data_IF_943720656419
#
_entry.id   IF_943720656419
#
_cell.length_a   1.000
_cell.length_b   1.000
_cell.length_c   1.000
_cell.angle_alpha   90.00
_cell.angle_beta   90.00
_cell.angle_gamma   90.00
#
_symmetry.space_group_name_H-M   'P 1'
#
loop_
_entity.id
_entity.type
_entity.pdbx_description
1 polymer ?
#
# COMPACT_ATOMS: atom_id res chain seq x y z
N UNK A 1 40.42 -3.87 25.97
CA UNK A 1 39.99 -4.32 25.23
C UNK A 1 38.58 -4.00 24.95
N UNK A 2 38.40 -2.89 23.68
CA UNK A 2 37.38 -2.40 23.04
C UNK A 2 36.45 -3.21 22.36
N UNK A 3 35.87 -3.83 22.54
CA UNK A 3 33.95 -4.05 22.34
C UNK A 3 33.52 -3.34 21.46
N UNK A 4 33.69 -3.54 19.81
CA UNK A 4 33.25 -2.79 18.58
C UNK A 4 32.17 -3.76 18.70
N UNK A 5 30.69 -3.44 19.17
CA UNK A 5 29.56 -3.48 18.21
C UNK A 5 29.25 -3.65 17.44
N UNK A 6 29.68 -3.90 16.33
CA UNK A 6 28.90 -3.47 14.57
C UNK A 6 27.28 -4.22 14.65
N UNK A 7 27.13 -2.83 14.58
CA UNK A 7 25.64 -3.43 14.85
C UNK A 7 25.16 -3.54 12.92
N UNK A 8 24.77 -4.56 12.87
CA UNK A 8 23.94 -5.14 11.45
C UNK A 8 22.83 -4.46 11.46
N UNK A 9 22.78 -3.68 10.63
CA UNK A 9 21.38 -3.30 10.33
C UNK A 9 21.29 -3.93 9.23
N UNK A 10 20.11 -4.65 9.52
CA UNK A 10 19.16 -5.93 8.65
C UNK A 10 18.62 -4.63 7.59
N UNK A 11 19.03 -4.96 6.21
CA UNK A 11 18.36 -4.33 5.13
C UNK A 11 16.60 -4.42 5.26
N UNK A 12 15.98 -3.51 5.69
CA UNK A 12 14.59 -3.56 5.69
C UNK A 12 13.93 -4.33 4.27
N UNK A 13 12.61 -5.49 4.95
CA UNK A 13 12.19 -6.09 3.60
C UNK A 13 11.49 -4.72 2.62
N UNK A 14 11.67 -5.48 1.37
CA UNK A 14 11.13 -4.81 0.63
C UNK A 14 9.70 -4.88 0.16
N UNK A 15 8.47 -4.84 -0.20
CA UNK A 15 7.62 -4.62 -0.50
C UNK A 15 6.46 -4.11 -2.01
N UNK A 16 6.26 -5.20 -2.34
CA UNK A 16 5.58 -4.88 -3.66
C UNK A 16 4.22 -4.11 -3.32
N UNK A 17 3.72 -2.70 -3.30
CA UNK A 17 2.34 -2.17 -3.33
C UNK A 17 1.84 -2.06 -4.24
N UNK A 18 0.54 -2.08 -4.04
CA UNK A 18 -0.95 -1.85 -5.08
C UNK A 18 -1.77 -0.84 -4.80
N UNK A 19 -1.91 0.05 -5.15
CA UNK A 19 -2.65 1.00 -4.71
C UNK A 19 -4.19 0.94 -5.68
N UNK A 20 -5.51 0.61 -5.15
CA UNK A 20 -6.48 0.27 -5.52
C UNK A 20 -7.57 1.57 -5.20
N UNK A 21 -8.58 2.11 -6.24
CA UNK A 21 -9.10 3.39 -6.16
C UNK A 21 -10.75 2.79 -7.22
N UNK A 22 -11.84 3.30 -6.91
CA UNK A 22 -12.88 3.36 -7.74
C UNK A 22 -12.86 4.60 -8.21
N UNK A 23 -13.34 4.58 -9.54
CA UNK A 23 -13.53 5.74 -10.41
C UNK A 23 -14.26 6.75 -10.16
N UNK A 24 -15.11 6.41 -9.49
CA UNK A 24 -16.20 7.93 -9.08
C UNK A 24 -16.39 7.86 -7.73
N UNK A 25 -16.42 9.14 -6.98
CA UNK A 25 -16.57 9.24 -5.08
C UNK A 25 -17.65 8.73 -4.55
N UNK A 26 -17.49 7.58 -3.92
CA UNK A 26 -18.21 6.89 -2.34
C UNK A 26 -18.75 6.06 -2.76
N UNK A 27 -18.46 5.02 -4.26
CA UNK A 27 -18.71 3.92 -4.82
C UNK A 27 -17.77 2.68 -3.94
N UNK A 28 -18.36 1.68 -3.88
CA UNK A 28 -18.13 0.50 -2.50
C UNK A 28 -17.98 -0.69 -3.60
N UNK A 29 -17.69 -0.27 -4.74
CA UNK A 29 -17.36 -1.56 -5.80
C UNK A 29 -16.65 -1.16 -7.26
N UNK A 30 -15.85 -1.89 -8.00
CA UNK A 30 -15.58 -1.02 -9.06
C UNK A 30 -13.96 -0.92 -8.74
N UNK A 31 -13.54 -1.24 -7.85
CA UNK A 31 -11.55 -0.91 -7.59
C UNK A 31 -10.99 -1.32 -8.77
N UNK A 32 -10.37 -0.77 -9.13
CA UNK A 32 -9.06 -0.73 -10.62
C UNK A 32 -7.65 -0.44 -9.64
N UNK A 33 -6.66 -1.23 -10.13
CA UNK A 33 -5.66 -0.52 -10.07
C UNK A 33 -4.65 0.56 -10.34
N UNK A 34 -4.43 1.34 -9.91
CA UNK A 34 -4.21 2.91 -9.79
C UNK A 34 -2.79 2.84 -9.98
N UNK A 35 -1.63 2.23 -9.63
CA UNK A 35 -0.18 2.30 -9.05
C UNK A 35 0.13 1.07 -8.97
N UNK A 36 1.42 1.53 -9.05
CA UNK A 36 2.45 -0.19 -8.45
C UNK A 36 3.42 0.55 -8.34
N UNK A 37 4.11 0.16 -7.14
CA UNK A 37 5.55 0.84 -6.61
C UNK A 37 5.73 0.28 -5.47
N UNK A 38 7.52 -0.25 -5.53
CA UNK A 38 7.89 -1.25 -4.17
C UNK A 38 8.36 0.16 -2.93
N UNK A 39 8.24 -0.55 -1.72
CA UNK A 39 8.74 0.81 -0.94
C UNK A 39 9.39 -0.34 0.31
N UNK A 40 10.49 0.25 0.92
CA UNK A 40 11.31 -0.23 2.31
C UNK A 40 10.57 -0.20 3.34
N UNK A 41 10.31 -1.32 4.24
CA UNK A 41 9.75 -0.83 5.58
C UNK A 41 9.74 -1.84 6.59
N UNK A 42 9.78 -1.96 7.92
CA UNK A 42 9.84 -3.40 9.11
C UNK A 42 8.64 -3.78 9.23
N UNK A 43 7.66 -3.03 8.70
CA UNK A 43 6.33 -3.55 8.62
C UNK A 43 4.92 -2.84 7.94
N UNK A 44 3.87 -3.47 7.39
CA UNK A 44 2.86 -3.23 7.17
C UNK A 44 2.27 -2.23 7.32
N UNK A 45 2.26 -1.39 8.30
CA UNK A 45 1.92 -0.49 9.31
C UNK A 45 2.85 0.96 8.81
N UNK A 46 4.16 0.40 8.72
CA UNK A 46 5.35 1.54 8.49
C UNK A 46 4.71 1.67 6.75
N UNK A 47 4.89 0.89 6.20
CA UNK A 47 4.50 0.91 4.57
C UNK A 47 3.26 1.73 4.45
N UNK A 48 2.60 1.40 5.25
CA UNK A 48 0.91 2.10 4.89
C UNK A 48 0.96 3.52 5.14
N UNK A 49 2.02 3.40 6.27
CA UNK A 49 1.95 5.26 6.94
C UNK A 49 2.76 5.94 5.54
N UNK A 50 3.99 5.03 5.54
CA UNK A 50 4.53 6.18 4.29
C UNK A 50 3.66 6.06 2.83
N UNK A 51 2.96 5.17 2.52
CA UNK A 51 2.33 4.94 1.00
C UNK A 51 1.18 6.30 1.50
N UNK A 52 0.58 6.29 2.68
CA UNK A 52 -0.64 7.54 3.24
C UNK A 52 0.42 8.83 2.56
N UNK A 53 1.71 9.36 3.28
CA UNK A 53 2.53 10.41 3.52
C UNK A 53 3.10 10.59 1.93
N UNK A 54 3.61 9.31 1.21
CA UNK A 54 3.56 9.65 -0.57
C UNK A 54 2.56 10.10 -1.55
N UNK A 55 1.44 9.23 -1.42
CA UNK A 55 0.28 9.73 -2.01
C UNK A 55 -0.41 10.96 -2.01
N UNK A 56 -0.29 11.53 -0.39
CA UNK A 56 -1.15 12.39 -0.15
C UNK A 56 -1.07 14.29 0.01
N UNK A 57 0.75 14.16 -0.14
CA UNK A 57 1.62 15.20 -0.24
C UNK A 57 1.52 15.68 -1.90
N UNK A 58 1.55 16.71 -2.31
CA UNK A 58 1.67 17.00 -3.52
C UNK A 58 3.40 17.10 -4.14
N UNK A 59 4.16 17.45 -3.07
CA UNK A 59 5.57 17.25 -3.66
C UNK A 59 6.17 16.04 -3.16
N UNK A 60 5.34 15.40 -2.45
CA UNK A 60 5.99 13.62 -2.52
C UNK A 60 5.39 12.59 -3.61
N UNK A 61 4.00 12.87 -4.34
CA UNK A 61 3.43 12.09 -5.69
C UNK A 61 4.54 11.56 -6.79
N UNK A 62 4.33 11.06 -6.76
CA UNK A 62 5.33 10.66 -7.86
C UNK A 62 4.63 10.71 -9.37
N UNK A 63 5.60 11.63 -10.24
CA UNK A 63 4.97 12.64 -11.09
C UNK A 63 4.24 11.49 -12.37
N UNK A 64 4.55 10.36 -11.98
CA UNK A 64 4.09 9.50 -12.97
C UNK A 64 2.26 8.85 -12.41
N UNK A 65 2.12 9.50 -11.20
CA UNK A 65 1.13 8.64 -10.95
C UNK A 65 -0.11 9.92 -11.41
N UNK A 66 -1.37 9.35 -11.92
CA UNK A 66 -2.19 9.91 -12.64
C UNK A 66 -3.28 9.91 -12.33
N UNK A 67 -3.46 9.24 -10.56
CA UNK A 67 -5.18 8.60 -10.14
C UNK A 67 -5.24 10.12 -8.53
N UNK A 68 -5.94 10.59 -8.34
CA UNK A 68 -6.18 10.84 -7.23
C UNK A 68 -5.69 10.54 -5.75
N UNK A 69 -5.74 11.50 -4.96
CA UNK A 69 -4.74 11.39 -3.49
C UNK A 69 -6.03 10.09 -2.23
N UNK A 70 -5.54 9.21 -1.99
CA UNK A 70 -5.61 8.16 -1.45
C UNK A 70 -6.84 9.12 -0.27
N UNK A 71 -7.80 8.28 -0.07
CA UNK A 71 -8.42 8.48 0.71
C UNK A 71 -9.95 7.46 1.75
N UNK A 72 -10.41 7.44 2.15
CA UNK A 72 -11.00 6.81 3.00
C UNK A 72 -12.01 6.09 2.05
N UNK A 73 -11.91 4.32 1.86
CA UNK A 73 -12.47 3.75 1.37
C UNK A 73 -11.57 3.02 0.29
N UNK A 74 -10.12 3.84 0.11
CA UNK A 74 -9.25 2.68 -0.49
C UNK A 74 -8.30 1.92 -0.54
N UNK A 75 -7.88 1.00 -1.00
CA UNK A 75 -7.62 -0.32 -0.63
C UNK A 75 -5.89 0.02 -1.82
N UNK A 76 -4.80 -0.56 -0.61
CA UNK A 76 -3.40 -1.18 -0.79
C UNK A 76 -3.50 -2.41 -0.66
N UNK A 77 -2.87 -3.30 -1.43
CA UNK A 77 -2.40 -4.84 -1.57
C UNK A 77 -0.68 -4.48 -0.91
N UNK A 78 -0.32 -4.98 -0.22
CA UNK A 78 1.19 -4.99 0.50
C UNK A 78 1.38 -6.75 0.05
N UNK A 79 2.60 -6.85 -0.87
CA UNK A 79 2.90 -8.22 -1.36
C UNK A 79 5.11 -8.63 -0.57
N UNK A 80 4.51 -9.43 -0.06
CA UNK A 80 5.83 -9.67 0.80
C UNK A 80 6.46 -10.76 -0.17
N UNK A 81 7.60 -10.34 -1.54
CA UNK A 81 8.26 -11.22 -2.03
C UNK A 81 7.34 -12.19 -3.01
N UNK A 82 6.22 -11.65 -3.46
CA UNK A 82 5.28 -12.78 -3.86
C UNK A 82 4.98 -13.88 -3.62
N UNK A 83 4.90 -13.82 -2.02
CA UNK A 83 4.59 -15.12 -1.27
C UNK A 83 3.12 -14.98 -0.56
N UNK A 84 2.90 -13.56 0.10
CA UNK A 84 1.97 -13.27 1.06
C UNK A 84 1.45 -11.73 0.38
N UNK A 85 0.04 -11.82 0.19
CA UNK A 85 -0.54 -10.68 0.33
C UNK A 85 -1.64 -10.33 1.26
N UNK A 86 -1.81 -8.88 1.59
CA UNK A 86 -2.22 -8.65 2.25
C UNK A 86 -3.27 -7.39 2.10
N UNK A 87 -4.70 -7.21 2.20
CA UNK A 87 -5.09 -6.08 2.13
C UNK A 87 -5.67 -5.23 3.06
N UNK A 88 -5.29 -3.91 2.73
CA UNK A 88 -5.57 -2.86 3.84
C UNK A 88 -6.46 -1.71 2.87
N UNK A 89 -8.12 -1.94 3.94
CA UNK A 89 -8.77 -0.24 3.37
C UNK A 89 -8.41 0.49 4.23
N UNK A 90 -8.45 2.00 3.93
CA UNK A 90 -8.56 2.87 4.33
C UNK A 90 -9.88 3.20 5.23
N UNK A 91 -9.92 3.14 6.50
CA UNK A 91 -11.13 3.56 7.15
C UNK A 91 -11.11 4.99 7.91
N UNK A 92 -12.16 5.54 8.86
CA UNK A 92 -12.30 6.78 9.38
C UNK A 92 -11.17 6.61 10.49
N UNK A 93 -10.69 5.12 10.97
CA UNK A 93 -10.31 4.82 12.33
C UNK A 93 -8.90 4.26 11.49
N UNK A 94 -8.43 4.70 11.13
CA UNK A 94 -7.18 3.94 9.87
C UNK A 94 -6.97 3.14 9.22
N UNK A 95 -6.17 2.53 8.91
CA UNK A 95 -5.92 1.41 8.13
C UNK A 95 -6.61 0.16 8.49
N UNK A 96 -7.44 -0.93 7.80
CA UNK A 96 -7.92 -2.27 8.75
C UNK A 96 -7.64 -3.01 7.68
N UNK A 97 -7.02 -4.27 7.90
CA UNK A 97 -7.15 -5.37 7.12
C UNK A 97 -8.06 -6.15 6.71
N UNK A 98 -8.28 -6.50 5.28
CA UNK A 98 -9.63 -7.23 4.62
C UNK A 98 -9.17 -8.19 4.05
N UNK A 99 -9.93 -9.44 4.02
CA UNK A 99 -10.09 -10.44 3.01
C UNK A 99 -11.26 -10.01 1.87
N UNK A 100 -10.61 -10.85 0.66
CA UNK A 100 -10.86 -10.41 -0.74
C UNK A 100 -12.48 -10.73 -1.00
N UNK A 101 -13.26 -11.87 -0.44
CA UNK A 101 -14.36 -11.63 -0.90
C UNK A 101 -15.33 -10.92 -1.27
N UNK A 102 -15.01 -9.94 -0.78
CA UNK A 102 -15.60 -8.30 -0.84
C UNK A 102 -15.26 -7.51 -1.96
N UNK A 103 -14.42 -7.90 -3.15
CA UNK A 103 -13.66 -6.86 -4.32
C UNK A 103 -14.96 -7.47 -5.62
N UNK A 104 -15.68 -6.98 -6.11
CA UNK A 104 -16.07 -7.27 -7.25
C UNK A 104 -14.99 -7.54 -8.41
N UNK A 105 -15.33 -9.28 -9.02
CA UNK A 105 -14.17 -9.43 -9.64
C UNK A 105 -14.25 -9.37 -10.92
N UNK A 106 -13.51 -8.07 -11.15
CA UNK A 106 -13.30 -7.64 -12.44
C UNK A 106 -11.67 -7.81 -12.58
N UNK A 107 -10.51 -7.66 -11.57
CA UNK A 107 -9.28 -7.34 -11.74
C UNK A 107 -8.08 -8.62 -11.64
N UNK A 108 -8.98 -9.54 -11.72
CA UNK A 108 -7.78 -11.12 -12.02
C UNK A 108 -8.58 -11.66 -13.56
N UNK A 109 -8.16 -10.91 -14.73
CA UNK A 109 -7.96 -11.84 -15.58
C UNK A 109 -6.75 -12.33 -15.71
N UNK A 110 -6.08 -13.15 -15.72
CA UNK A 110 -5.02 -13.40 -16.58
C UNK A 110 -5.30 -13.95 -18.28
#
# INVERSE_FOLDING_TARGET
MRFSFQVFKKKAPEYDITIFQTPDIGEKKGYEPVYQTELDGRSHREVLDTVFSKFNVLDTVPSDYKARFIRTGDIVLISENKKKETYYKLSSMGWREITIPNLPMSAISC
#
